data_IF_448457013233
#
_entry.id   IF_448457013233
#
_cell.length_a   1.000
_cell.length_b   1.000
_cell.length_c   1.000
_cell.angle_alpha   90.00
_cell.angle_beta   90.00
_cell.angle_gamma   90.00
#
_symmetry.space_group_name_H-M   'P 1'
#
loop_
_entity.id
_entity.type
_entity.pdbx_description
1 polymer ?
#
# COMPACT_ATOMS: atom_id res chain seq x y z
N UNK A 1 -16.82 25.01 23.13
CA UNK A 1 -15.49 23.80 22.91
C UNK A 1 -15.62 22.91 21.62
N UNK A 2 -16.99 23.01 20.75
CA UNK A 2 -17.42 22.21 19.78
C UNK A 2 -16.93 22.64 18.43
N UNK A 3 -16.74 24.19 18.14
CA UNK A 3 -16.16 24.89 16.70
C UNK A 3 -15.03 23.90 16.39
N UNK A 4 -13.77 23.46 17.23
CA UNK A 4 -12.41 22.56 16.89
C UNK A 4 -13.22 21.29 16.31
N UNK A 5 -13.71 20.74 16.66
CA UNK A 5 -14.26 19.31 16.50
C UNK A 5 -15.10 19.27 15.01
N UNK A 6 -16.07 20.28 15.10
CA UNK A 6 -17.01 20.77 13.13
C UNK A 6 -16.06 20.72 12.16
N UNK A 7 -15.09 21.52 12.77
CA UNK A 7 -14.06 21.85 11.56
C UNK A 7 -13.06 20.87 11.49
N UNK A 8 -12.58 19.46 12.34
CA UNK A 8 -11.87 18.00 11.95
C UNK A 8 -12.86 17.30 11.52
N UNK A 9 -13.86 17.53 12.09
CA UNK A 9 -14.89 16.30 10.60
C UNK A 9 -14.96 16.99 9.45
N UNK A 10 -15.06 18.36 9.20
CA UNK A 10 -14.96 19.03 7.67
C UNK A 10 -13.83 18.44 7.09
N UNK A 11 -12.62 18.26 7.63
CA UNK A 11 -11.73 18.22 7.42
C UNK A 11 -10.89 16.79 6.73
N UNK A 12 -11.77 15.79 7.46
CA UNK A 12 -11.58 14.71 7.17
C UNK A 12 -12.69 14.10 6.60
N UNK A 13 -13.81 14.56 6.16
CA UNK A 13 -14.73 14.43 4.94
C UNK A 13 -13.76 15.11 3.50
N UNK A 14 -13.21 15.95 3.34
CA UNK A 14 -12.59 16.43 2.65
C UNK A 14 -11.32 15.54 2.27
N UNK A 15 -10.43 14.74 3.19
CA UNK A 15 -9.50 13.83 2.74
C UNK A 15 -10.02 12.76 2.59
N UNK A 16 -11.45 12.33 3.10
CA UNK A 16 -12.40 10.74 2.65
C UNK A 16 -12.84 11.12 1.09
N UNK A 17 -13.28 12.29 0.81
CA UNK A 17 -13.64 12.60 -0.85
C UNK A 17 -12.59 12.58 -1.92
N UNK A 18 -11.40 13.28 -1.14
CA UNK A 18 -10.39 13.16 -2.37
C UNK A 18 -9.88 11.64 -2.74
N UNK A 19 -10.04 10.60 -1.68
CA UNK A 19 -9.46 9.59 -2.13
C UNK A 19 -10.21 8.81 -2.25
N UNK A 20 -11.26 8.70 -2.27
CA UNK A 20 -12.88 8.05 -2.68
C UNK A 20 -13.52 8.41 -3.92
N UNK A 21 -13.33 9.12 -4.34
CA UNK A 21 -14.02 10.44 -5.39
C UNK A 21 -13.28 10.11 -7.07
N UNK A 22 -12.31 8.57 -6.74
CA UNK A 22 -11.77 8.72 -7.73
C UNK A 22 -12.62 7.60 -8.74
N UNK A 23 -14.30 8.18 -9.38
CA UNK A 23 -14.71 7.69 -10.58
C UNK A 23 -14.02 6.51 -11.39
N UNK A 24 -14.07 5.45 -11.28
CA UNK A 24 -13.52 4.33 -11.81
C UNK A 24 -13.38 4.89 -13.36
N UNK A 25 -12.17 5.33 -13.70
CA UNK A 25 -11.89 5.92 -15.06
C UNK A 25 -12.10 4.35 -16.04
N UNK A 26 -13.22 4.73 -16.85
CA UNK A 26 -14.07 4.06 -18.05
C UNK A 26 -12.79 4.10 -19.30
N UNK A 27 -11.65 4.44 -18.82
CA UNK A 27 -10.31 4.21 -19.63
C UNK A 27 -10.43 2.81 -20.28
N UNK A 28 -10.49 2.59 -21.39
CA UNK A 28 -10.35 0.98 -21.79
C UNK A 28 -9.08 1.13 -21.62
N UNK A 29 -8.36 0.17 -20.81
CA UNK A 29 -7.26 -0.17 -20.23
C UNK A 29 -6.82 -1.66 -21.29
N UNK A 30 -5.08 -0.88 -21.66
CA UNK A 30 -4.78 -2.42 -22.67
C UNK A 30 -4.92 -3.65 -22.11
N UNK A 31 -4.70 -3.52 -20.35
CA UNK A 31 -4.61 -4.30 -19.29
C UNK A 31 -6.21 -5.15 -18.98
N UNK A 32 -5.42 -6.32 -18.76
CA UNK A 32 -6.72 -7.33 -18.04
C UNK A 32 -6.72 -7.58 -16.85
N UNK A 33 -7.46 -6.67 -16.64
CA UNK A 33 -7.64 -6.71 -14.74
C UNK A 33 -8.47 -8.03 -14.11
N UNK A 34 -7.27 -8.93 -13.18
CA UNK A 34 -7.86 -9.50 -12.32
C UNK A 34 -8.51 -9.00 -10.97
N UNK A 35 -9.33 -9.06 -10.46
CA UNK A 35 -10.43 -8.56 -9.35
C UNK A 35 -9.82 -9.94 -8.32
N UNK A 36 -8.82 -9.95 -7.18
CA UNK A 36 -9.01 -10.54 -6.05
C UNK A 36 -9.55 -10.10 -5.20
N UNK A 37 -10.44 -10.98 -4.47
CA UNK A 37 -11.26 -10.08 -3.15
C UNK A 37 -10.64 -10.97 -1.71
N UNK A 38 -10.29 -9.84 -1.42
CA UNK A 38 -9.00 -9.52 -0.25
C UNK A 38 -9.29 -8.58 0.90
N UNK A 39 -9.65 -9.19 2.07
CA UNK A 39 -9.28 -7.41 3.18
C UNK A 39 -8.03 -7.12 3.17
N UNK A 40 -7.69 -5.61 4.06
CA UNK A 40 -6.76 -5.20 3.99
C UNK A 40 -5.38 -5.84 4.69
N UNK A 41 -6.07 -6.84 5.68
CA UNK A 41 -4.96 -7.46 6.43
C UNK A 41 -4.74 -8.53 5.68
N UNK A 42 -5.35 -9.50 4.83
CA UNK A 42 -5.00 -10.58 3.90
C UNK A 42 -3.89 -9.98 2.97
N UNK A 43 -4.48 -8.61 2.29
CA UNK A 43 -3.24 -7.53 1.00
C UNK A 43 -2.04 -8.00 1.57
N UNK A 44 -1.80 -7.25 3.23
CA UNK A 44 -0.86 -6.88 3.76
C UNK A 44 0.17 -8.31 4.21
N UNK A 45 -1.01 -9.54 4.57
CA UNK A 45 -0.15 -10.89 4.39
C UNK A 45 0.62 -11.61 3.15
N UNK A 46 -0.05 -10.82 2.36
CA UNK A 46 0.41 -11.62 0.86
C UNK A 46 1.20 -10.89 0.63
N UNK A 47 1.38 -9.49 0.78
CA UNK A 47 2.80 -8.46 0.41
C UNK A 47 4.11 -9.25 1.50
N UNK A 48 3.64 -9.03 2.25
CA UNK A 48 4.85 -9.67 3.45
C UNK A 48 5.18 -10.94 3.30
N UNK A 49 4.40 -12.06 2.99
CA UNK A 49 4.99 -13.13 2.67
C UNK A 49 5.65 -13.24 1.12
N UNK A 50 5.26 -12.18 0.10
CA UNK A 50 5.90 -12.17 -1.25
C UNK A 50 7.26 -11.78 -1.27
N UNK A 51 7.95 -10.35 0.03
CA UNK A 51 8.75 -9.93 0.07
C UNK A 51 9.71 -10.97 1.28
N UNK A 52 9.01 -11.92 1.67
CA UNK A 52 9.84 -13.08 2.39
C UNK A 52 10.36 -14.01 1.69
N UNK A 53 9.66 -14.40 0.26
CA UNK A 53 9.87 -15.51 -0.36
C UNK A 53 10.74 -14.49 -1.37
N UNK A 54 11.27 -13.52 -1.55
CA UNK A 54 12.00 -12.34 -2.71
C UNK A 54 13.54 -13.17 -1.95
N UNK A 55 13.59 -12.29 -0.28
CA UNK A 55 14.50 -12.29 0.56
C UNK A 55 15.03 -13.90 0.47
N UNK A 56 14.51 -14.86 0.78
CA UNK A 56 15.01 -16.14 0.81
C UNK A 56 15.44 -16.99 -0.80
N UNK A 57 15.17 -15.90 -1.78
CA UNK A 57 14.83 -16.28 -3.23
C UNK A 57 16.78 -16.20 -3.31
N UNK A 58 16.84 -14.45 -3.09
CA UNK A 58 18.04 -13.81 -2.98
C UNK A 58 19.21 -14.32 -2.12
N UNK A 59 18.53 -14.56 -1.27
CA UNK A 59 19.72 -15.64 0.16
C UNK A 59 20.47 -16.63 -0.14
N UNK A 60 18.99 -17.54 -1.21
CA UNK A 60 19.82 -18.96 -1.43
C UNK A 60 20.41 -18.65 -2.74
N UNK A 61 20.23 -17.89 -3.64
CA UNK A 61 21.35 -17.49 -4.73
C UNK A 61 22.52 -17.21 -4.70
N UNK A 62 23.12 -17.33 -3.61
CA UNK A 62 24.68 -16.92 -2.47
C UNK A 62 24.80 -18.40 -2.46
N UNK A 63 23.87 -19.07 -2.17
CA UNK A 63 24.46 -20.15 -1.26
C UNK A 63 24.24 -21.35 -2.03
N UNK A 64 23.57 -21.19 -2.88
CA UNK A 64 22.65 -22.69 -3.18
C UNK A 64 21.86 -21.89 -4.81
N UNK A 65 23.29 -21.90 -5.99
CA UNK A 65 23.98 -22.14 -7.58
C UNK A 65 24.03 -23.87 -7.37
N UNK A 66 23.46 -24.93 -6.63
CA UNK A 66 23.56 -26.17 -6.43
C UNK A 66 22.58 -26.28 -7.36
N UNK A 67 23.57 -27.99 -8.28
CA UNK A 67 23.42 -28.42 -9.30
C UNK A 67 21.97 -28.87 -9.76
N UNK A 68 20.50 -28.32 -9.42
CA UNK A 68 19.49 -28.69 -9.68
C UNK A 68 18.04 -27.46 -9.63
N UNK A 69 18.65 -26.48 -9.29
CA UNK A 69 17.65 -25.40 -9.83
C UNK A 69 17.69 -25.05 -11.47
N UNK A 70 16.70 -25.58 -12.51
CA UNK A 70 17.16 -25.24 -13.55
C UNK A 70 16.81 -23.85 -14.19
N UNK A 71 15.59 -23.11 -13.38
CA UNK A 71 14.61 -22.38 -13.59
C UNK A 71 14.32 -21.49 -12.04
N UNK A 72 15.09 -20.36 -11.45
CA UNK A 72 15.22 -19.87 -10.43
C UNK A 72 14.02 -18.69 -10.41
N UNK A 73 13.75 -18.64 -9.36
CA UNK A 73 12.03 -17.48 -9.02
C UNK A 73 12.82 -16.03 -9.81
N UNK A 74 12.05 -15.69 -10.51
CA UNK A 74 12.17 -14.11 -10.95
C UNK A 74 11.89 -13.28 -10.11
N UNK A 75 12.69 -12.81 -9.71
CA UNK A 75 12.55 -12.07 -7.97
C UNK A 75 12.08 -10.51 -8.36
N UNK A 76 12.92 -9.93 -9.56
CA UNK A 76 12.11 -8.93 -9.86
C UNK A 76 11.03 -8.99 -10.39
N UNK A 77 10.08 -9.69 -11.32
CA UNK A 77 8.88 -9.86 -11.45
C UNK A 77 7.56 -9.80 -10.60
N UNK A 78 8.15 -10.61 -9.10
CA UNK A 78 7.61 -10.75 -8.30
C UNK A 78 7.43 -9.39 -7.70
N UNK A 79 8.96 -8.43 -7.57
CA UNK A 79 8.76 -7.21 -7.06
C UNK A 79 7.98 -6.22 -7.46
N UNK A 80 7.24 -6.14 -9.36
CA UNK A 80 6.97 -5.58 -9.84
C UNK A 80 5.58 -5.61 -9.49
N UNK A 81 4.99 -7.18 -9.51
CA UNK A 81 3.76 -7.35 -8.71
C UNK A 81 3.47 -7.46 -7.40
N UNK A 82 4.27 -7.10 -6.70
CA UNK A 82 3.98 -6.54 -4.76
C UNK A 82 3.33 -5.05 -5.25
N UNK A 83 4.53 -4.25 -6.01
CA UNK A 83 4.80 -3.29 -6.35
C UNK A 83 3.19 -2.19 -6.46
N UNK A 84 2.21 -3.57 -7.57
CA UNK A 84 0.86 -2.96 -8.26
C UNK A 84 0.15 -3.13 -6.72
N UNK A 85 0.35 -4.20 -5.94
CA UNK A 85 -0.49 -4.71 -4.88
C UNK A 85 -0.41 -3.65 -4.09
N UNK A 86 0.34 -2.59 -3.69
CA UNK A 86 0.42 -1.88 -2.77
C UNK A 86 -0.55 -0.76 -2.97
N UNK A 87 -1.46 -0.88 -1.49
CA UNK A 87 -2.03 0.28 -1.49
C UNK A 87 -2.45 1.69 -1.10
N UNK A 88 -1.22 2.14 -1.99
CA UNK A 88 -0.50 3.72 -2.22
C UNK A 88 -1.61 4.82 -1.49
N UNK A 89 -2.23 4.71 -2.13
CA UNK A 89 -3.50 5.45 -2.33
C UNK A 89 -4.35 5.79 -1.13
N UNK A 90 -4.77 4.21 -0.21
CA UNK A 90 -4.85 4.46 0.96
C UNK A 90 -3.97 4.59 2.05
N UNK A 91 -2.60 4.57 1.76
CA UNK A 91 -1.60 5.36 2.69
C UNK A 91 -1.50 6.58 2.85
N UNK A 92 -1.33 7.08 1.65
CA UNK A 92 -1.47 8.55 1.66
C UNK A 92 -2.43 9.09 2.43
N UNK A 93 -3.94 8.52 2.59
CA UNK A 93 -5.24 9.27 3.07
C UNK A 93 -4.86 8.62 4.65
N UNK A 94 -4.32 7.77 4.93
CA UNK A 94 -3.69 7.78 6.71
C UNK A 94 -2.80 8.87 6.86
N UNK A 95 -1.68 8.65 5.76
CA UNK A 95 -1.12 9.85 6.51
C UNK A 95 -1.43 11.27 6.83
N UNK A 96 -2.24 11.53 5.71
CA UNK A 96 -2.99 12.99 5.82
C UNK A 96 -4.05 13.28 6.89
N UNK A 97 -4.43 12.17 7.57
CA UNK A 97 -5.65 11.53 8.83
C UNK A 97 -4.75 11.46 9.67
N UNK A 98 -3.43 11.01 10.09
CA UNK A 98 -2.72 11.02 10.98
C UNK A 98 -1.93 12.51 11.03
N UNK A 99 -1.73 13.06 10.36
CA UNK A 99 -1.14 14.94 10.32
C UNK A 99 -2.73 15.29 10.86
N UNK A 100 -3.56 14.95 10.29
CA UNK A 100 -5.19 16.14 10.74
C UNK A 100 -4.82 15.64 12.37
N UNK A 101 -4.75 14.35 13.04
CA UNK A 101 -5.14 14.15 14.10
C UNK A 101 -4.61 14.39 15.37
N UNK A 102 -2.81 14.37 14.73
CA UNK A 102 -1.24 14.31 15.91
C UNK A 102 -0.80 15.38 15.52
N UNK A 103 -0.70 15.81 14.33
CA UNK A 103 0.22 16.85 13.62
C UNK A 103 0.02 18.66 14.47
N UNK A 104 -0.96 19.00 15.14
CA UNK A 104 -1.46 20.33 16.18
C UNK A 104 -0.42 19.70 17.46
N UNK A 105 0.47 18.18 17.83
CA UNK A 105 1.14 18.32 18.84
C UNK A 105 2.04 19.13 18.97
N UNK A 106 2.30 19.76 18.39
CA UNK A 106 4.01 20.49 18.37
C UNK A 106 4.05 22.07 18.04
N UNK A 107 2.73 22.74 18.08
CA UNK A 107 2.43 24.30 18.21
C UNK A 107 2.26 24.96 19.68
N UNK A 108 2.14 24.32 21.09
CA UNK A 108 1.62 24.17 22.21
C UNK A 108 2.52 24.74 23.03
N UNK A 109 4.12 24.28 22.77
CA UNK A 109 5.16 24.42 23.66
C UNK A 109 6.48 25.07 23.04
N UNK A 110 5.79 26.76 23.05
CA UNK A 110 6.96 27.49 23.09
C UNK A 110 6.49 29.16 23.56
#
# INVERSE_FOLDING_TARGET
MEINETKKLENLKKIIEKYFNNSKSDNESEFYTAQIKINYYELGCVITNMLKMCILALDNEGHIMSSTNKNPVNVSLILEMVLEMFPANEFDMLAEINEMVFGYSQLVEK
#
